data_IF_692147693196
#
_entry.id   IF_692147693196
#
_cell.length_a   1.000
_cell.length_b   1.000
_cell.length_c   1.000
_cell.angle_alpha   90.00
_cell.angle_beta   90.00
_cell.angle_gamma   90.00
#
_symmetry.space_group_name_H-M   'P 1'
#
loop_
_entity.id
_entity.type
_entity.pdbx_description
1 polymer ?
#
# COMPACT_ATOMS: atom_id res chain seq x y z
N UNK A 1 6.97 -42.06 -20.69
CA UNK A 1 5.88 -41.50 -20.19
C UNK A 1 6.20 -40.64 -19.07
N UNK A 2 7.08 -40.87 -18.19
CA UNK A 2 7.37 -40.37 -16.75
C UNK A 2 8.49 -38.98 -17.04
N UNK A 3 9.22 -38.79 -18.16
CA UNK A 3 10.26 -37.18 -18.45
C UNK A 3 9.52 -36.01 -18.52
N UNK A 4 8.56 -36.84 -19.94
CA UNK A 4 7.27 -35.66 -20.30
C UNK A 4 6.95 -35.09 -19.18
N UNK A 5 5.91 -35.37 -18.40
CA UNK A 5 5.15 -35.11 -16.95
C UNK A 5 6.06 -33.82 -16.20
N UNK A 6 7.36 -34.53 -15.72
CA UNK A 6 8.15 -33.59 -14.95
C UNK A 6 7.99 -32.53 -15.66
N UNK A 7 8.96 -32.54 -17.10
CA UNK A 7 8.85 -31.38 -17.80
C UNK A 7 8.13 -30.23 -17.60
N UNK A 8 6.62 -31.12 -18.00
CA UNK A 8 5.65 -29.85 -18.17
C UNK A 8 5.33 -29.28 -16.11
N UNK A 9 5.38 -29.97 -15.37
CA UNK A 9 5.33 -29.74 -13.88
C UNK A 9 6.29 -28.62 -13.62
N UNK A 10 7.94 -28.59 -14.15
CA UNK A 10 8.52 -27.41 -13.64
C UNK A 10 8.22 -26.15 -14.03
N UNK A 11 7.43 -25.88 -16.00
CA UNK A 11 6.97 -25.14 -16.66
C UNK A 11 6.11 -24.74 -15.84
N UNK A 12 4.93 -24.80 -15.42
CA UNK A 12 3.93 -24.63 -14.99
C UNK A 12 4.31 -23.83 -13.51
N UNK A 13 5.64 -24.10 -12.92
CA UNK A 13 5.92 -23.84 -11.39
C UNK A 13 6.43 -22.18 -11.89
N UNK A 14 7.16 -22.32 -13.27
CA UNK A 14 8.12 -20.98 -13.88
C UNK A 14 7.04 -19.87 -13.89
N UNK A 15 5.68 -20.36 -14.56
CA UNK A 15 5.07 -19.01 -14.37
C UNK A 15 4.32 -18.51 -13.19
N UNK A 16 4.66 -18.95 -11.91
CA UNK A 16 4.50 -18.19 -10.76
C UNK A 16 5.18 -17.44 -10.31
N UNK A 17 5.92 -16.97 -10.95
CA UNK A 17 7.02 -16.05 -10.64
C UNK A 17 7.11 -14.47 -11.75
N UNK A 18 5.66 -14.49 -12.68
CA UNK A 18 6.04 -13.52 -13.06
C UNK A 18 4.27 -13.05 -13.15
N UNK A 19 4.54 -12.71 -11.33
CA UNK A 19 3.50 -11.62 -10.85
C UNK A 19 4.19 -10.52 -10.92
N UNK A 20 4.38 -9.50 -12.64
CA UNK A 20 4.11 -8.18 -12.66
C UNK A 20 3.14 -7.29 -11.74
N UNK A 21 3.87 -7.32 -10.75
CA UNK A 21 2.53 -6.22 -9.73
C UNK A 21 3.33 -4.74 -9.93
N UNK A 22 3.09 -3.91 -11.71
CA UNK A 22 3.52 -3.22 -11.45
C UNK A 22 3.16 -2.19 -10.66
N UNK A 23 4.50 -0.97 -9.45
CA UNK A 23 4.05 -0.43 -9.43
C UNK A 23 2.99 1.06 -9.29
N UNK A 24 2.00 1.27 -8.49
CA UNK A 24 1.20 2.39 -9.25
C UNK A 24 1.98 3.66 -9.31
N UNK A 25 1.64 4.78 -9.98
CA UNK A 25 2.34 6.08 -9.56
C UNK A 25 1.76 7.03 -8.31
N UNK A 26 2.61 7.65 -7.59
CA UNK A 26 2.04 8.38 -6.43
C UNK A 26 1.21 9.10 -6.44
N UNK A 27 0.02 9.34 -7.28
CA UNK A 27 -1.45 10.06 -8.00
C UNK A 27 -2.14 8.85 -7.37
N UNK A 28 -2.04 8.11 -8.67
CA UNK A 28 -3.05 6.60 -8.05
C UNK A 28 -3.10 6.13 -7.02
N UNK A 29 -1.84 5.85 -5.74
CA UNK A 29 -2.28 5.47 -5.15
C UNK A 29 -2.48 6.40 -3.28
N UNK A 30 -2.89 7.71 -3.72
CA UNK A 30 -3.05 8.85 -3.41
C UNK A 30 -4.44 9.00 -3.82
N UNK A 31 -5.09 8.49 -4.93
CA UNK A 31 -7.02 8.85 -5.33
C UNK A 31 -7.43 7.56 -4.67
N UNK A 32 -6.58 6.47 -4.63
CA UNK A 32 -7.62 5.23 -4.27
C UNK A 32 -7.72 5.45 -2.87
N UNK A 33 -6.68 5.85 -2.13
CA UNK A 33 -6.05 5.87 -0.67
C UNK A 33 -7.87 6.95 -0.71
N UNK A 34 -7.77 8.36 -0.85
CA UNK A 34 -8.70 9.33 -0.90
C UNK A 34 -10.12 9.00 -1.19
N UNK A 35 -10.17 8.25 -2.57
CA UNK A 35 -11.51 7.25 -2.56
C UNK A 35 -12.15 6.35 -1.50
N UNK A 36 -11.28 5.33 -1.46
CA UNK A 36 -11.42 4.93 0.07
C UNK A 36 -11.81 5.43 1.44
N UNK A 37 -11.20 6.02 1.84
CA UNK A 37 -11.38 6.95 2.90
C UNK A 37 -13.15 7.68 2.65
N UNK A 38 -13.02 8.74 1.18
CA UNK A 38 -14.48 8.86 1.12
C UNK A 38 -15.64 7.83 1.36
N UNK A 39 -15.44 6.30 1.27
CA UNK A 39 -16.17 5.50 1.42
C UNK A 39 -16.62 4.85 2.72
N UNK A 40 -15.42 5.30 3.78
CA UNK A 40 -15.09 5.06 5.04
C UNK A 40 -14.29 4.07 5.30
N UNK A 41 -13.87 3.64 4.17
CA UNK A 41 -13.02 2.27 4.12
C UNK A 41 -11.67 2.07 4.56
N UNK A 42 -11.24 2.51 5.85
CA UNK A 42 -10.11 3.09 6.45
C UNK A 42 -9.32 2.59 6.00
N UNK A 43 -9.28 1.04 6.16
CA UNK A 43 -8.32 -0.16 6.30
C UNK A 43 -7.64 -0.31 5.10
N UNK A 44 -8.64 -0.15 3.53
CA UNK A 44 -8.24 0.07 2.32
C UNK A 44 -7.45 1.44 2.43
N UNK A 45 -8.13 2.43 2.63
CA UNK A 45 -7.40 4.19 2.79
C UNK A 45 -5.75 4.07 3.39
N UNK A 46 -6.05 3.68 4.31
CA UNK A 46 -4.63 3.34 5.11
C UNK A 46 -3.64 2.89 4.73
N UNK A 47 -4.13 1.31 3.80
CA UNK A 47 -3.35 0.25 3.37
C UNK A 47 -2.75 1.30 2.34
N UNK A 48 -3.44 2.20 0.89
CA UNK A 48 -2.98 2.58 -0.06
C UNK A 48 -2.49 3.79 0.40
N UNK A 49 -2.30 4.62 1.33
CA UNK A 49 -1.50 6.01 2.10
C UNK A 49 0.22 4.84 2.38
N UNK A 50 -0.05 4.11 3.28
CA UNK A 50 0.79 3.30 3.87
C UNK A 50 2.28 2.55 2.49
N UNK A 51 1.83 1.96 1.56
CA UNK A 51 1.84 1.86 -0.10
C UNK A 51 2.25 3.16 -0.65
N UNK A 52 1.95 4.32 -0.37
CA UNK A 52 2.42 5.67 -1.01
C UNK A 52 3.75 5.73 -0.56
N UNK A 53 3.93 6.10 0.94
CA UNK A 53 4.73 6.06 1.93
C UNK A 53 6.24 5.78 1.25
N UNK A 54 5.97 4.41 1.46
CA UNK A 54 6.52 3.63 1.32
C UNK A 54 7.41 3.09 -0.29
N UNK A 55 6.70 3.47 -1.56
CA UNK A 55 7.25 3.54 -2.83
C UNK A 55 7.74 4.66 -2.96
N UNK A 56 7.52 5.73 -2.22
CA UNK A 56 7.51 7.38 -2.95
C UNK A 56 7.87 8.13 -1.37
N UNK A 57 9.06 7.88 -0.48
CA UNK A 57 9.35 8.72 0.43
C UNK A 57 9.47 9.68 0.35
N UNK A 58 9.98 10.23 -0.38
CA UNK A 58 10.69 11.66 -1.26
C UNK A 58 9.72 12.25 -2.10
N UNK A 59 8.16 11.39 -2.25
CA UNK A 59 7.43 11.99 -3.42
C UNK A 59 6.31 13.50 -3.57
N UNK A 60 6.01 14.18 -3.87
CA UNK A 60 5.18 15.15 -3.57
C UNK A 60 4.15 15.21 -2.80
N UNK A 61 3.28 14.30 -2.49
CA UNK A 61 1.91 13.71 -1.81
C UNK A 61 2.83 12.90 -0.40
N UNK A 62 4.10 12.20 -0.46
CA UNK A 62 4.60 11.62 0.66
C UNK A 62 4.27 12.00 2.22
N UNK A 63 4.68 13.48 2.50
CA UNK A 63 4.29 14.63 3.74
C UNK A 63 2.19 14.15 3.98
N UNK A 64 1.79 14.56 2.84
CA UNK A 64 0.71 14.31 2.95
C UNK A 64 0.00 13.15 3.59
N UNK A 65 0.36 11.84 2.95
CA UNK A 65 -0.01 10.85 2.83
C UNK A 65 0.11 10.52 4.63
N UNK A 66 1.35 10.67 5.14
CA UNK A 66 1.60 10.35 6.30
C UNK A 66 0.76 10.83 7.09
N UNK A 67 1.06 12.64 7.00
CA UNK A 67 -0.78 12.88 7.50
C UNK A 67 -1.80 12.00 7.66
N UNK A 68 -2.39 11.90 6.33
CA UNK A 68 -3.54 11.16 6.50
C UNK A 68 -3.52 9.95 7.14
N UNK A 69 -2.47 9.66 7.57
CA UNK A 69 -2.22 7.66 8.05
C UNK A 69 -2.92 8.06 9.00
N UNK A 70 -1.87 9.50 9.93
CA UNK A 70 -1.94 9.60 11.38
C UNK A 70 -3.32 10.04 11.87
N UNK A 71 -4.42 11.10 10.89
CA UNK A 71 -5.65 11.36 10.93
C UNK A 71 -6.46 10.47 10.73
N UNK A 72 -6.42 9.62 9.94
CA UNK A 72 -7.59 8.33 9.86
C UNK A 72 -7.00 7.16 11.45
N UNK A 73 -5.88 7.31 11.66
CA UNK A 73 -6.13 6.38 13.08
C UNK A 73 -6.16 7.35 14.19
N UNK A 74 -6.34 8.74 14.37
CA UNK A 74 -6.88 9.39 15.32
C UNK A 74 -8.97 9.27 15.08
N UNK A 75 -8.70 9.59 14.13
CA UNK A 75 -9.73 10.64 13.88
C UNK A 75 -11.35 9.35 13.76
N UNK A 76 -10.69 8.28 13.38
CA UNK A 76 -11.68 7.18 12.40
C UNK A 76 -11.63 6.41 13.31
N UNK A 77 -10.20 5.77 13.24
CA UNK A 77 -10.38 4.00 14.14
C UNK A 77 -10.49 4.30 15.62
N UNK A 78 -9.64 5.48 16.19
CA UNK A 78 -9.02 5.90 17.71
C UNK A 78 -8.06 5.05 17.80
N UNK A 79 -6.77 4.73 17.08
CA UNK A 79 -5.79 4.23 17.32
C UNK A 79 -4.67 4.97 17.59
N UNK A 80 -4.67 6.13 19.08
CA UNK A 80 -3.95 7.18 18.98
C UNK A 80 -2.31 6.67 19.13
N UNK A 81 -1.78 5.63 19.18
CA UNK A 81 -0.51 5.21 19.21
C UNK A 81 0.24 5.00 17.93
N UNK A 82 -0.79 4.59 17.00
CA UNK A 82 -0.50 4.32 15.84
C UNK A 82 -0.68 5.80 14.89
N UNK A 83 -1.91 6.68 15.36
CA UNK A 83 -1.86 8.28 15.26
C UNK A 83 -0.54 9.08 15.46
N UNK A 84 0.08 8.78 16.40
CA UNK A 84 0.85 9.60 16.68
C UNK A 84 2.34 9.10 16.49
N UNK A 85 2.70 7.78 15.93
CA UNK A 85 3.79 7.49 14.99
C UNK A 85 3.58 8.39 14.13
N UNK A 86 2.64 7.56 13.06
CA UNK A 86 2.46 8.71 11.80
C UNK A 86 2.92 10.49 12.02
N UNK A 87 2.40 10.93 13.02
CA UNK A 87 2.84 12.60 13.34
C UNK A 87 3.60 12.66 13.53
N UNK A 88 4.31 11.74 14.25
CA UNK A 88 5.68 12.34 14.63
C UNK A 88 6.76 12.15 13.05
N UNK A 89 6.42 10.66 12.05
CA UNK A 89 6.96 10.90 10.98
C UNK A 89 6.56 12.13 10.11
N UNK A 90 5.85 12.40 10.20
CA UNK A 90 5.30 13.55 9.26
C UNK A 90 6.43 14.96 9.78
N UNK A 91 6.45 15.37 11.10
CA UNK A 91 6.79 16.17 11.50
C UNK A 91 8.72 16.25 11.28
N UNK A 92 9.18 15.01 11.20
CA UNK A 92 10.63 14.78 11.34
C UNK A 92 11.21 14.94 10.00
#
# INVERSE_FOLDING_TARGET
>A
MGATKLVIMVLLISALFWSCSSKLSEDDYYNKAREAYGKEKYEEALQNFKLLVENYPQGKKAAEASFMLGFINANDLKNYDEAKKYYTEFIN
#
